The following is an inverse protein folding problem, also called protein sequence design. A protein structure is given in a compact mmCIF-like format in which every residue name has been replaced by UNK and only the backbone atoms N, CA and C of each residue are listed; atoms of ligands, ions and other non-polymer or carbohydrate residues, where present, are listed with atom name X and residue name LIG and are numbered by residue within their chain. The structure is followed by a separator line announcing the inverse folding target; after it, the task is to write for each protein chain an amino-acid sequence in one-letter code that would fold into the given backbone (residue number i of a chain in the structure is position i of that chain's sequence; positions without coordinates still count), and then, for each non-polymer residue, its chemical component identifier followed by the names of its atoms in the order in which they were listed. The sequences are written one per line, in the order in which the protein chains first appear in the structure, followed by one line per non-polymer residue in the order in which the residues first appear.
data_IF_705057375676
#
_entry.id   IF_705057375676
#
_cell.length_a   1.000
_cell.length_b   1.000
_cell.length_c   1.000
_cell.angle_alpha   90.00
_cell.angle_beta   90.00
_cell.angle_gamma   90.00
#
_symmetry.space_group_name_H-M   'P 1'
#
loop_
_entity.id
_entity.type
_entity.pdbx_description
1 polymer ?
#
# COMPACT_ATOMS: atom_id res chain seq x y z
N UNK A 1 -8.04 -0.58 16.88
CA UNK A 1 -6.50 -0.42 15.68
C UNK A 1 -5.75 -1.47 16.55
N UNK A 2 -5.34 -1.87 14.85
CA UNK A 2 -4.61 -2.94 15.35
C UNK A 2 -3.18 -2.65 15.54
N UNK A 3 -2.83 -3.36 16.17
CA UNK A 3 -0.49 -3.03 16.89
C UNK A 3 -0.31 -2.40 15.56
N UNK A 4 0.64 -2.02 15.56
CA UNK A 4 2.16 -2.05 14.57
C UNK A 4 2.92 -3.62 14.36
N UNK A 5 3.04 -3.93 15.64
CA UNK A 5 3.81 -5.45 15.64
C UNK A 5 2.72 -6.72 14.63
N UNK A 6 1.79 -6.02 14.83
CA UNK A 6 0.58 -7.16 14.27
C UNK A 6 0.48 -7.20 13.02
N UNK A 7 0.54 -5.98 12.77
CA UNK A 7 0.51 -5.40 10.76
C UNK A 7 0.79 -6.61 9.80
N UNK A 8 0.64 -6.41 9.02
CA UNK A 8 1.07 -7.24 8.00
C UNK A 8 1.90 -6.22 6.62
N UNK A 9 1.74 -5.47 6.95
CA UNK A 9 2.19 -4.29 5.65
C UNK A 9 2.67 -3.37 6.74
N UNK A 10 3.94 -2.90 6.27
CA UNK A 10 4.02 -1.13 6.82
C UNK A 10 4.60 -0.45 5.44
N UNK A 11 4.17 0.67 5.32
CA UNK A 11 3.91 1.45 4.05
C UNK A 11 5.22 2.84 4.31
N UNK A 12 6.05 2.64 3.45
CA UNK A 12 6.99 3.69 3.88
C UNK A 12 6.75 5.05 2.87
N UNK A 13 6.25 6.49 3.19
CA UNK A 13 5.81 6.95 2.73
C UNK A 13 6.84 8.58 2.35
N UNK A 14 7.06 8.52 1.03
CA UNK A 14 8.53 8.93 0.39
C UNK A 14 8.77 10.45 0.21
N UNK A 15 7.09 10.54 -0.27
CA UNK A 15 6.13 11.99 -0.88
C UNK A 15 4.51 11.98 -0.65
N UNK A 16 4.13 12.97 -0.55
CA UNK A 16 2.78 13.56 -0.73
C UNK A 16 2.47 14.14 -2.07
N UNK A 17 3.63 14.40 -2.64
CA UNK A 17 3.24 15.00 -4.03
C UNK A 17 3.18 14.15 -5.09
N UNK A 18 1.40 14.42 -6.00
CA UNK A 18 1.06 13.48 -6.84
C UNK A 18 0.53 14.39 -7.95
N UNK A 19 0.69 13.83 -9.40
CA UNK A 19 -0.13 14.68 -10.75
C UNK A 19 -1.29 14.52 -10.52
N UNK A 20 -1.69 13.91 -9.60
CA UNK A 20 -3.32 13.51 -10.14
C UNK A 20 -3.84 14.11 -8.79
N UNK A 21 -5.21 14.81 -9.07
CA UNK A 21 -6.03 14.89 -8.19
C UNK A 21 -7.57 13.83 -8.07
N UNK A 22 -7.35 12.67 -7.50
CA UNK A 22 -8.27 11.26 -7.51
C UNK A 22 -9.27 11.88 -6.16
N UNK A 23 -10.12 11.73 -7.24
CA UNK A 23 -11.44 11.85 -5.63
C UNK A 23 -11.39 11.13 -4.99
N UNK A 24 -11.50 9.83 -4.73
CA UNK A 24 -11.09 8.59 -3.89
C UNK A 24 -9.84 8.99 -3.25
N UNK A 25 -8.52 9.53 -3.37
CA UNK A 25 -7.58 9.76 -2.84
C UNK A 25 -7.31 9.76 -1.49
N UNK A 26 -7.15 8.44 -0.59
CA UNK A 26 -6.79 8.18 0.39
C UNK A 26 -6.08 9.01 0.85
N UNK A 27 -5.20 9.57 0.61
CA UNK A 27 -3.90 10.52 1.32
C UNK A 27 -3.99 11.63 1.07
N UNK A 28 -5.61 12.15 0.05
CA UNK A 28 -5.72 13.46 0.16
C UNK A 28 -4.53 14.12 -0.16
N UNK A 29 -3.45 13.46 -1.35
CA UNK A 29 -2.38 14.22 -1.67
C UNK A 29 -3.06 15.86 -2.65
N UNK A 30 -4.11 16.23 -3.18
CA UNK A 30 -4.21 17.10 -3.76
C UNK A 30 -4.68 17.88 -2.57
N UNK A 31 -4.70 18.04 -1.42
CA UNK A 31 -5.01 18.94 -0.29
C UNK A 31 -4.01 19.33 -0.06
N UNK A 32 -2.55 19.11 0.09
CA UNK A 32 -1.81 19.25 0.87
C UNK A 32 -1.22 20.87 0.03
N UNK A 33 -1.26 21.30 0.93
CA UNK A 33 -0.17 22.71 1.05
C UNK A 33 0.59 23.00 0.89
N UNK A 34 1.84 22.14 1.44
CA UNK A 34 3.11 21.56 1.32
C UNK A 34 3.52 20.35 0.73
N UNK A 35 4.06 20.34 -0.12
CA UNK A 35 4.88 18.82 -0.89
C UNK A 35 6.15 18.70 0.04
N UNK A 36 6.60 17.49 0.20
CA UNK A 36 7.79 16.63 1.00
C UNK A 36 8.06 15.80 0.05
N UNK A 37 9.71 15.95 -0.14
CA UNK A 37 10.34 14.76 -0.30
C UNK A 37 10.91 14.19 0.62
N UNK A 38 11.18 12.91 0.87
CA UNK A 38 11.92 12.18 1.60
C UNK A 38 13.56 12.12 0.89
N UNK A 39 14.37 12.11 1.52
CA UNK A 39 15.22 12.31 1.64
C UNK A 39 16.06 10.60 1.38
N UNK A 40 17.03 10.17 0.37
CA UNK A 40 17.71 9.15 0.54
C UNK A 40 18.33 8.77 2.08
N UNK A 41 18.67 9.57 3.00
CA UNK A 41 19.90 9.08 4.04
C UNK A 41 18.56 8.61 4.93
N UNK A 42 16.98 9.24 4.83
CA UNK A 42 16.04 9.29 5.64
C UNK A 42 15.57 8.30 5.49
N UNK A 43 14.83 7.83 4.20
CA UNK A 43 14.92 5.96 3.76
C UNK A 43 15.35 5.19 3.73
N UNK A 44 16.68 5.22 4.06
CA UNK A 44 17.87 4.31 4.81
C UNK A 44 17.54 4.37 6.33
N UNK A 45 17.19 5.37 7.26
CA UNK A 45 17.25 5.28 8.31
C UNK A 45 15.69 4.51 9.05
N UNK A 46 14.90 5.15 7.87
CA UNK A 46 13.19 4.42 7.80
C UNK A 46 13.36 2.64 7.54
N UNK A 47 14.51 2.49 6.49
CA UNK A 47 13.47 0.78 6.35
C UNK A 47 15.08 -0.01 7.36
N UNK A 48 15.78 0.53 7.57
CA UNK A 48 16.70 0.00 8.42
C UNK A 48 16.09 -0.28 10.04
N UNK A 49 15.16 1.00 10.29
CA UNK A 49 14.42 0.70 11.58
C UNK A 49 13.59 -0.81 11.62
N UNK A 50 13.28 -1.11 10.49
CA UNK A 50 12.41 -2.64 10.16
C UNK A 50 12.78 -3.64 9.83
N UNK A 51 14.37 -3.82 9.98
CA UNK A 51 15.13 -5.09 9.85
C UNK A 51 14.60 -6.40 9.79
N UNK A 52 13.89 -6.20 11.15
CA UNK A 52 13.78 -7.17 12.28
C UNK A 52 11.90 -7.85 11.50
N UNK A 53 11.20 -6.62 11.10
CA UNK A 53 9.70 -6.35 10.86
C UNK A 53 9.75 -8.06 9.64
N UNK A 54 8.78 -8.80 10.29
CA UNK A 54 8.93 -9.92 9.15
C UNK A 54 7.38 -9.72 8.08
N UNK A 55 6.60 -8.54 8.10
CA UNK A 55 5.81 -8.31 7.01
C UNK A 55 6.71 -7.63 5.91
N UNK A 56 5.73 -7.21 5.12
CA UNK A 56 5.50 -6.74 3.80
C UNK A 56 6.50 -5.09 4.13
N UNK A 57 7.48 -4.41 3.75
CA UNK A 57 7.62 -2.83 3.46
C UNK A 57 7.66 -2.56 2.45
N UNK A 58 6.86 -1.49 1.83
CA UNK A 58 6.21 -0.87 0.97
C UNK A 58 7.03 0.36 0.62
N UNK A 59 7.26 0.53 -0.22
CA UNK A 59 7.45 2.04 -0.79
C UNK A 59 5.80 2.59 -1.01
N UNK A 60 5.26 3.93 -0.45
CA UNK A 60 4.31 4.91 -0.88
C UNK A 60 4.38 5.81 -1.08
N UNK A 61 3.46 6.56 -1.60
CA UNK A 61 3.59 8.27 -1.57
C UNK A 61 2.38 8.93 -2.38
N UNK A 62 2.06 10.29 -2.85
CA UNK A 62 1.02 10.47 -3.73
C UNK A 62 1.77 9.88 -4.88
N UNK A 63 2.45 10.10 -5.63
CA UNK A 63 3.03 9.25 -6.66
C UNK A 63 5.06 9.21 -6.48
N UNK A 64 5.11 8.28 -5.49
CA UNK A 64 6.13 7.65 -5.51
C UNK A 64 7.61 7.90 -6.41
N UNK A 65 6.80 7.44 -7.91
CA UNK A 65 8.58 8.16 -8.88
C UNK A 65 8.75 9.50 -8.80
N UNK A 66 7.90 9.87 -8.06
CA UNK A 66 7.89 11.72 -8.80
C UNK A 66 9.16 12.01 -7.56
N UNK A 67 9.55 11.24 -6.55
CA UNK A 67 10.95 11.80 -5.40
C UNK A 67 12.32 11.02 -6.60
N UNK A 68 12.81 12.47 -6.93
CA UNK A 68 14.03 12.03 -7.55
C UNK A 68 15.53 11.28 -7.14
N UNK A 69 14.52 11.20 -5.87
CA UNK A 69 16.09 9.57 -5.47
C UNK A 69 15.49 8.13 -5.42
N UNK A 70 14.03 8.50 -5.96
CA UNK A 70 13.20 7.13 -6.14
C UNK A 70 14.51 5.89 -6.68
N UNK A 71 15.23 6.09 -7.42
CA UNK A 71 15.36 4.25 -8.03
C UNK A 71 16.91 3.90 -7.14
N UNK A 72 17.12 5.05 -6.29
CA UNK A 72 18.34 4.95 -5.40
C UNK A 72 17.86 3.96 -4.01
N UNK A 73 16.54 4.61 -3.52
CA UNK A 73 15.12 4.01 -2.34
C UNK A 73 15.23 2.71 -2.78
N UNK A 74 14.88 1.96 -3.98
CA UNK A 74 14.05 1.28 -4.18
C UNK A 74 15.45 0.31 -4.48
N UNK A 75 17.03 0.33 -5.14
CA UNK A 75 18.40 -0.21 -5.51
C UNK A 75 18.30 -0.99 -3.54
N UNK A 76 18.50 0.52 -2.65
CA UNK A 76 18.91 0.33 -1.34
C UNK A 76 17.65 -1.06 -0.22
N UNK A 77 16.51 -0.86 -0.54
CA UNK A 77 15.73 -1.51 -0.21
C UNK A 77 15.77 -2.64 -0.77
N UNK A 78 15.88 -3.19 -1.80
CA UNK A 78 16.43 -4.50 -2.54
C UNK A 78 17.69 -5.09 -2.18
N UNK A 79 18.41 -4.32 -1.80
CA UNK A 79 19.71 -4.75 -1.24
C UNK A 79 19.65 -4.96 0.56
N UNK A 80 18.86 -4.39 1.44
CA UNK A 80 18.68 -4.83 2.62
C UNK A 80 17.75 -5.62 3.26
N UNK A 81 16.55 -5.65 1.70
CA UNK A 81 15.54 -6.76 2.21
C UNK A 81 15.28 -7.63 1.65
N UNK A 82 15.44 -9.05 1.21
CA UNK A 82 15.71 -10.15 0.27
C UNK A 82 14.26 -10.51 0.06
N UNK A 83 14.04 -10.86 -1.10
CA UNK A 83 12.81 -11.27 -1.91
C UNK A 83 12.26 -11.91 -1.17
N UNK A 84 10.85 -11.78 -0.27
CA UNK A 84 10.28 -13.10 0.40
C UNK A 84 9.40 -14.37 -0.24
N UNK A 85 9.19 -15.13 0.71
CA UNK A 85 8.00 -16.10 0.18
C UNK A 85 7.15 -15.52 -0.80
N UNK A 86 7.72 -16.61 -2.00
CA UNK A 86 6.05 -15.69 -3.06
C UNK A 86 5.11 -16.87 -2.74
N UNK A 87 3.87 -16.08 -2.56
CA UNK A 87 2.99 -16.87 -2.26
C UNK A 87 2.56 -17.90 -3.48
N UNK A 88 2.29 -19.12 -3.47
CA UNK A 88 2.15 -19.91 -4.30
C UNK A 88 0.15 -20.00 -4.42
N UNK A 89 -0.37 -19.12 -3.96
CA UNK A 89 -1.88 -18.74 -3.98
C UNK A 89 -2.09 -17.37 -4.86
N UNK A 90 -0.77 -16.69 -5.30
CA UNK A 90 -1.06 -15.47 -5.72
C UNK A 90 -0.94 -16.16 -7.11
N UNK A 91 -0.53 -17.02 -7.58
CA UNK A 91 -0.05 -17.27 -8.74
C UNK A 91 -1.18 -18.69 -9.03
N UNK A 92 -1.98 -19.47 -8.12
CA UNK A 92 -2.69 -20.25 -8.88
C UNK A 92 -3.87 -19.44 -9.70
N UNK A 93 -4.43 -20.45 -10.58
CA UNK A 93 -5.46 -20.27 -11.47
C UNK A 93 -6.66 -20.18 -10.85
N UNK A 94 -7.28 -19.10 -11.03
CA UNK A 94 -8.60 -18.91 -9.45
C UNK A 94 -9.53 -19.34 -10.73
N UNK A 95 -10.16 -20.18 -10.47
CA UNK A 95 -11.69 -20.54 -11.40
C UNK A 95 -12.64 -19.56 -11.03
N UNK A 96 -12.90 -19.28 -9.77
CA UNK A 96 -13.84 -18.50 -9.06
C UNK A 96 -13.12 -17.34 -8.08
N UNK A 97 -13.06 -15.96 -8.72
CA UNK A 97 -12.59 -14.73 -7.82
C UNK A 97 -13.42 -14.36 -7.17
N UNK A 98 -14.27 -14.66 -6.88
CA UNK A 98 -15.79 -13.85 -5.77
C UNK A 98 -15.31 -15.04 -4.30
N UNK A 99 -15.53 -16.21 -4.99
CA UNK A 99 -15.43 -17.72 -4.00
C UNK A 99 -13.97 -17.42 -3.34
N UNK A 100 -12.67 -17.01 -4.24
CA UNK A 100 -11.75 -16.92 -3.86
C UNK A 100 -11.26 -15.55 -2.41
N UNK A 101 -11.84 -14.63 -2.92
CA UNK A 101 -12.38 -13.76 -2.02
C UNK A 101 -12.67 -13.57 -1.23
N UNK A 102 -13.90 -14.55 -0.58
CA UNK A 102 -15.09 -14.91 0.13
C UNK A 102 -13.85 -15.61 1.19
N UNK A 103 -13.35 -16.71 0.64
CA UNK A 103 -12.48 -17.62 1.69
C UNK A 103 -11.35 -17.13 2.19
N UNK A 104 -10.81 -15.85 1.28
CA UNK A 104 -9.34 -15.77 1.63
C UNK A 104 -9.23 -14.31 2.30
N UNK A 105 -9.78 -13.10 1.58
CA UNK A 105 -9.57 -12.04 1.76
C UNK A 105 -10.37 -10.62 2.88
N UNK A 106 -12.03 -11.21 3.24
CA UNK A 106 -12.94 -10.62 3.27
C UNK A 106 -13.84 -11.40 4.95
N UNK A 107 -13.25 -11.91 5.82
CA UNK A 107 -14.53 -11.84 6.52
C UNK A 107 -14.91 -10.26 7.23
N UNK A 108 -15.75 -9.82 6.04
CA UNK A 108 -16.60 -8.57 6.54
C UNK A 108 -17.97 -9.10 6.78
N UNK A 109 -17.94 -10.31 8.22
CA UNK A 109 -19.37 -10.90 8.01
C UNK A 109 -20.51 -10.29 8.52
N UNK A 110 -20.25 -8.78 8.49
CA UNK A 110 -20.72 -7.62 9.81
C UNK A 110 -21.10 -6.27 9.41
N UNK A 111 -20.18 -6.06 7.62
CA UNK A 111 -19.34 -4.72 7.76
C UNK A 111 -20.69 -3.61 7.25
N UNK A 112 -21.84 -3.83 7.01
CA UNK A 112 -23.26 -3.49 6.60
C UNK A 112 -22.55 -2.32 5.44
N UNK A 113 -21.61 -1.16 5.28
CA UNK A 113 -21.33 -0.89 4.02
C UNK A 113 -19.80 -1.16 4.33
N UNK A 114 -19.14 -0.36 2.67
CA UNK A 114 -17.92 -0.27 2.74
C UNK A 114 -17.65 0.04 0.92
N UNK A 115 -17.44 1.10 1.05
CA UNK A 115 -17.02 1.82 -0.23
C UNK A 115 -15.57 2.20 -0.42
N UNK A 116 -15.03 1.14 -1.18
CA UNK A 116 -14.16 1.62 -1.90
C UNK A 116 -13.82 1.83 -3.30
N UNK A 117 -14.70 2.80 -3.87
CA UNK A 117 -14.75 3.35 -5.39
C UNK A 117 -16.18 3.66 -5.91
N UNK A 118 -15.86 4.51 -6.67
CA UNK A 118 -17.20 5.24 -7.66
C UNK A 118 -18.27 4.34 -8.20
N UNK A 119 -18.23 2.70 -7.63
CA UNK A 119 -19.54 2.17 -8.03
C UNK A 119 -20.01 1.04 -7.02
N UNK A 120 -19.93 1.88 -5.83
CA UNK A 120 -20.33 1.17 -4.92
C UNK A 120 -21.77 1.18 -4.89
N UNK A 121 -22.73 0.10 -5.10
CA UNK A 121 -24.21 -0.26 -5.17
C UNK A 121 -24.65 0.02 -6.04
N UNK A 122 -24.60 -0.16 -7.01
CA UNK A 122 -25.55 -0.42 -7.71
C UNK A 122 -27.09 -1.28 -7.73
N UNK A 123 -27.46 -1.39 -6.62
CA UNK A 123 -28.95 -1.47 -6.30
C UNK A 123 -29.58 -1.03 -6.19
N UNK A 124 -30.18 -0.06 -6.88
CA UNK A 124 -31.79 0.37 -7.57
C UNK A 124 -31.51 0.82 -9.15
N UNK A 125 -31.72 0.08 -10.09
CA UNK A 125 -32.74 0.53 -10.78
C UNK A 125 -33.83 -0.57 -11.08
N UNK A 126 -35.19 -0.57 -11.05
CA UNK A 126 -36.36 -1.57 -10.97
C UNK A 126 -36.21 -2.61 -12.28
#
# INVERSE_FOLDING_TARGET
MISPADMKIIQVVITNSCIHHCSNCTRFCGLHEKNFMMSLEEFQNAVDSLKDYRGIVGVMGGEPTLNPQFPQMIHYSRKVRPEGRKSDGLLAPTRDFNQFHKNTWNDLTNARRGLWSALGNRSILP
#
